data_IF_785116049312
#
_entry.id   IF_785116049312
#
_cell.length_a   1.000
_cell.length_b   1.000
_cell.length_c   1.000
_cell.angle_alpha   90.00
_cell.angle_beta   90.00
_cell.angle_gamma   90.00
#
_symmetry.space_group_name_H-M   'P 1'
#
loop_
_entity.id
_entity.type
_entity.pdbx_description
1 polymer ?
#
# COMPACT_ATOMS: atom_id res chain seq x y z
N UNK A 1 15.25 -10.46 -19.08
CA UNK A 1 14.13 -9.17 -19.23
C UNK A 1 14.50 -8.27 -18.14
N UNK A 2 13.79 -6.90 -18.29
CA UNK A 2 13.80 -6.24 -17.02
C UNK A 2 12.49 -5.58 -16.63
N UNK A 3 12.13 -5.82 -15.53
CA UNK A 3 10.95 -6.02 -14.91
C UNK A 3 10.66 -4.43 -14.05
N UNK A 4 9.78 -3.71 -14.64
CA UNK A 4 9.90 -2.18 -13.82
C UNK A 4 8.59 -2.76 -12.97
N UNK A 5 9.13 -2.34 -11.48
CA UNK A 5 7.57 -2.30 -10.72
C UNK A 5 7.18 -1.04 -10.41
N UNK A 6 5.95 -0.38 -11.00
CA UNK A 6 5.35 0.47 -11.17
C UNK A 6 4.14 1.05 -9.64
N UNK A 7 3.15 1.65 -9.66
CA UNK A 7 1.99 2.01 -8.81
C UNK A 7 0.66 2.12 -10.13
N UNK A 8 -0.25 1.75 -9.13
CA UNK A 8 -1.58 2.30 -9.50
C UNK A 8 -1.84 3.85 -9.65
N UNK A 9 -1.40 4.40 -8.44
CA UNK A 9 -0.97 5.85 -8.67
C UNK A 9 -0.94 6.98 -10.01
N UNK A 10 -0.37 5.76 -10.94
CA UNK A 10 -0.53 6.64 -12.20
C UNK A 10 -1.45 7.13 -12.67
N UNK A 11 -2.62 6.27 -12.66
CA UNK A 11 -3.75 6.21 -13.20
C UNK A 11 -4.53 7.90 -12.83
N UNK A 12 -4.17 7.72 -11.50
CA UNK A 12 -4.95 9.15 -10.61
C UNK A 12 -5.82 8.63 -9.70
N UNK A 13 -6.80 9.61 -9.49
CA UNK A 13 -8.09 9.14 -8.97
C UNK A 13 -9.36 8.71 -9.30
N UNK A 14 -9.60 7.92 -8.11
CA UNK A 14 -11.21 7.14 -8.72
C UNK A 14 -12.48 8.45 -7.95
N UNK A 15 -13.45 8.54 -8.37
CA UNK A 15 -14.79 8.72 -7.57
C UNK A 15 -15.38 7.39 -7.26
N UNK A 16 -16.31 7.45 -6.25
CA UNK A 16 -16.62 6.36 -5.26
C UNK A 16 -17.13 5.11 -6.25
N UNK A 17 -18.31 5.96 -7.05
CA UNK A 17 -18.88 4.68 -8.33
C UNK A 17 -18.17 4.62 -9.88
N UNK A 18 -16.29 4.76 -9.66
CA UNK A 18 -15.86 4.51 -11.08
C UNK A 18 -15.55 3.03 -11.00
N UNK A 19 -15.11 2.84 -11.96
CA UNK A 19 -14.84 1.16 -12.36
C UNK A 19 -13.23 1.05 -12.09
N UNK A 20 -12.53 0.37 -11.45
CA UNK A 20 -11.53 0.12 -11.30
C UNK A 20 -10.50 0.31 -12.28
N UNK A 21 -9.24 0.75 -12.64
CA UNK A 21 -8.26 1.41 -13.60
C UNK A 21 -8.02 -0.04 -13.79
N UNK A 22 -7.99 -0.12 -15.30
CA UNK A 22 -7.76 -1.35 -16.13
C UNK A 22 -6.28 -0.96 -16.57
N UNK A 23 -5.10 -1.36 -17.69
CA UNK A 23 -3.91 -1.31 -17.99
C UNK A 23 -4.33 -0.07 -19.07
N UNK A 24 -5.36 -0.38 -19.75
CA UNK A 24 -5.66 0.76 -20.68
C UNK A 24 -5.81 2.32 -20.19
N UNK A 25 -6.13 2.31 -18.97
CA UNK A 25 -6.43 3.68 -18.74
C UNK A 25 -5.28 4.83 -18.81
N UNK A 26 -5.55 6.18 -18.74
CA UNK A 26 -4.73 6.67 -19.59
C UNK A 26 -4.05 7.23 -18.05
N UNK A 27 -2.79 7.85 -17.73
CA UNK A 27 -1.48 8.19 -16.55
C UNK A 27 -2.52 9.79 -16.18
N UNK A 28 -3.13 9.95 -15.18
CA UNK A 28 -3.24 11.33 -14.47
C UNK A 28 -3.08 11.40 -13.28
N UNK A 29 -1.26 11.39 -13.40
CA UNK A 29 -0.70 11.18 -11.59
C UNK A 29 -1.04 12.74 -11.12
N UNK A 30 -1.12 12.72 -9.53
CA UNK A 30 -2.06 13.67 -9.19
C UNK A 30 -0.95 14.25 -7.51
N UNK A 31 0.08 12.95 -7.83
CA UNK A 31 1.78 13.66 -6.79
C UNK A 31 2.76 13.68 -7.48
N UNK A 32 3.82 14.86 -7.03
CA UNK A 32 5.08 14.31 -7.37
C UNK A 32 5.50 13.13 -7.70
N UNK A 33 5.29 11.62 -6.60
CA UNK A 33 6.12 10.46 -6.38
C UNK A 33 5.16 10.17 -7.95
N UNK A 34 3.55 9.76 -7.89
CA UNK A 34 3.20 9.31 -8.66
C UNK A 34 3.26 10.05 -10.51
N UNK A 35 3.78 11.41 -10.36
CA UNK A 35 3.88 11.61 -11.75
C UNK A 35 5.64 11.20 -12.30
N UNK A 36 6.56 11.12 -10.81
CA UNK A 36 7.85 10.70 -11.27
C UNK A 36 7.98 9.08 -12.06
N UNK A 37 6.94 8.16 -11.18
CA UNK A 37 6.80 7.31 -11.80
C UNK A 37 5.74 6.60 -13.05
N UNK A 38 5.43 7.56 -13.45
CA UNK A 38 4.43 7.77 -15.10
C UNK A 38 5.77 8.03 -15.65
N UNK A 39 6.67 8.90 -15.32
CA UNK A 39 7.88 9.34 -16.18
C UNK A 39 8.05 8.20 -16.46
N UNK A 40 8.53 7.17 -15.55
CA UNK A 40 9.76 5.82 -15.68
C UNK A 40 9.14 4.98 -16.60
N UNK A 41 7.64 4.74 -16.14
CA UNK A 41 7.00 3.48 -17.18
C UNK A 41 7.62 4.02 -18.63
N UNK A 42 6.91 5.51 -19.30
CA UNK A 42 6.82 6.12 -20.36
C UNK A 42 8.72 5.95 -21.03
N UNK A 43 9.32 6.07 -19.84
CA UNK A 43 11.22 5.54 -20.41
C UNK A 43 10.87 4.40 -20.54
N UNK A 44 10.43 3.56 -19.97
CA UNK A 44 10.97 1.47 -19.95
C UNK A 44 9.75 1.41 -20.78
N UNK A 45 8.93 2.18 -21.51
CA UNK A 45 8.43 1.81 -22.63
C UNK A 45 8.79 1.97 -24.03
N UNK A 46 9.32 3.28 -23.71
CA UNK A 46 10.37 4.01 -25.03
C UNK A 46 11.45 3.23 -24.96
N UNK A 47 12.42 2.70 -24.27
CA UNK A 47 13.02 1.96 -24.54
C UNK A 47 12.47 0.37 -25.26
N UNK A 48 11.59 0.08 -24.96
CA UNK A 48 11.22 -1.38 -25.79
C UNK A 48 11.12 -1.20 -26.98
N UNK A 49 10.48 0.14 -26.87
CA UNK A 49 9.82 0.24 -28.75
C UNK A 49 10.57 1.08 -29.58
N UNK A 50 12.30 1.82 -28.92
CA UNK A 50 12.75 2.13 -29.87
C UNK A 50 14.11 0.79 -29.99
N UNK A 51 14.26 0.66 -29.07
CA UNK A 51 15.65 -0.40 -28.78
C UNK A 51 15.55 -1.60 -28.55
N UNK A 52 14.50 -2.53 -28.62
CA UNK A 52 13.79 -3.74 -28.16
C UNK A 52 14.36 -4.08 -27.33
N UNK A 53 14.24 -3.46 -25.76
CA UNK A 53 14.43 -4.04 -25.14
C UNK A 53 13.29 -4.77 -23.98
N UNK A 54 13.79 -5.95 -24.03
CA UNK A 54 12.65 -6.93 -22.98
C UNK A 54 12.36 -7.11 -22.02
N UNK A 55 11.01 -5.86 -21.74
CA UNK A 55 10.73 -5.32 -20.96
C UNK A 55 9.16 -5.72 -20.76
N UNK A 56 8.84 -5.81 -19.11
CA UNK A 56 7.69 -6.23 -18.31
C UNK A 56 7.52 -4.94 -17.50
N UNK A 57 5.75 -4.55 -17.35
CA UNK A 57 5.68 -3.69 -16.28
C UNK A 57 4.46 -4.24 -15.24
N UNK A 58 4.98 -3.79 -14.11
CA UNK A 58 3.56 -3.86 -13.26
C UNK A 58 2.66 -2.51 -12.48
N UNK A 59 1.32 -2.42 -12.56
CA UNK A 59 1.14 -1.83 -11.29
C UNK A 59 0.52 -2.23 -10.36
N UNK A 60 1.08 -1.80 -9.21
CA UNK A 60 0.23 -2.17 -7.82
C UNK A 60 -0.15 -1.71 -7.03
N UNK A 61 -1.62 -2.31 -6.33
CA UNK A 61 -2.30 -1.69 -5.54
C UNK A 61 -1.50 -1.35 -4.11
N UNK A 62 -2.10 -0.90 -2.96
CA UNK A 62 -1.16 -0.97 -1.72
C UNK A 62 -1.01 -2.06 -0.79
N UNK A 63 0.42 -2.15 -1.17
CA UNK A 63 1.19 -3.20 -0.31
C UNK A 63 0.94 -3.32 1.33
N UNK A 64 0.77 -4.59 1.88
CA UNK A 64 1.06 -4.47 3.32
C UNK A 64 1.62 -5.98 4.05
N UNK A 65 2.58 -5.98 4.62
CA UNK A 65 3.08 -7.30 5.83
C UNK A 65 4.14 -7.16 6.23
N UNK A 66 4.88 -8.22 6.58
CA UNK A 66 6.18 -8.41 7.60
C UNK A 66 7.13 -7.55 6.19
N UNK A 67 8.00 -7.23 7.61
CA UNK A 67 8.98 -5.97 6.61
C UNK A 67 8.59 -4.44 6.19
N UNK A 68 7.26 -4.12 6.31
CA UNK A 68 6.95 -2.96 5.74
C UNK A 68 7.78 -1.81 6.80
N UNK A 69 8.14 -1.01 5.99
CA UNK A 69 8.97 0.35 7.12
C UNK A 69 7.83 0.95 7.81
N UNK A 70 8.56 1.14 8.80
CA UNK A 70 7.12 1.87 9.75
C UNK A 70 6.90 3.22 9.25
N UNK A 71 6.84 3.64 8.20
CA UNK A 71 5.90 5.53 8.12
C UNK A 71 4.65 4.85 7.53
N UNK A 72 4.73 3.73 6.94
CA UNK A 72 3.18 3.93 6.16
C UNK A 72 2.06 3.52 7.12
N UNK A 73 1.01 3.18 6.75
CA UNK A 73 -0.30 3.51 7.84
C UNK A 73 -0.28 1.92 8.49
N UNK A 74 -0.24 0.80 8.13
CA UNK A 74 -0.60 0.09 8.88
C UNK A 74 0.82 -0.54 9.79
N UNK A 75 1.89 -0.66 9.82
CA UNK A 75 2.71 -0.52 10.67
C UNK A 75 3.05 0.37 11.71
N UNK A 76 3.02 1.46 10.86
CA UNK A 76 2.69 2.82 12.05
C UNK A 76 1.49 3.01 12.92
N UNK A 77 0.23 2.75 12.52
CA UNK A 77 -1.17 2.68 13.40
C UNK A 77 -0.32 1.58 13.94
N UNK A 78 0.37 -0.01 14.30
CA UNK A 78 0.29 -1.10 14.70
C UNK A 78 1.76 -0.70 15.81
N UNK A 79 2.70 0.14 15.43
CA UNK A 79 3.48 0.62 16.52
C UNK A 79 3.13 1.53 17.77
N UNK A 80 2.22 2.71 17.10
CA UNK A 80 1.83 3.92 17.82
C UNK A 80 0.70 3.65 18.57
N UNK A 81 0.08 2.43 18.52
CA UNK A 81 -0.94 1.55 19.28
C UNK A 81 -0.32 0.83 20.63
N UNK A 82 1.05 0.10 20.10
CA UNK A 82 1.42 -0.25 20.83
C UNK A 82 2.52 0.25 21.77
N UNK A 83 2.94 1.00 21.62
CA UNK A 83 3.56 2.84 22.59
C UNK A 83 2.29 3.67 22.59
N UNK A 84 1.21 3.23 22.90
CA UNK A 84 -0.08 4.06 23.87
C UNK A 84 0.03 5.53 23.28
N UNK A 85 0.48 5.79 21.23
CA UNK A 85 0.65 6.73 20.75
C UNK A 85 -1.48 7.28 20.27
N UNK A 86 -1.22 8.57 19.96
CA UNK A 86 -2.49 8.79 19.21
C UNK A 86 -2.30 8.22 17.74
N UNK A 87 -3.38 7.72 17.17
CA UNK A 87 -3.73 7.06 15.65
C UNK A 87 -3.99 8.00 15.03
N UNK A 88 -3.09 8.57 14.08
CA UNK A 88 -3.58 9.66 13.43
C UNK A 88 -4.49 9.50 12.17
N UNK A 89 -5.66 10.08 12.05
CA UNK A 89 -6.62 9.67 10.32
C UNK A 89 -6.32 10.99 9.93
N UNK A 90 -6.17 10.77 8.73
CA UNK A 90 -6.46 12.37 8.24
C UNK A 90 -7.94 12.42 7.50
N UNK A 91 -8.33 13.63 7.18
CA UNK A 91 -9.27 14.39 6.57
C UNK A 91 -10.62 13.34 7.68
N UNK A 92 -11.45 12.90 7.01
CA UNK A 92 -12.76 12.02 7.51
C UNK A 92 -12.37 10.74 7.34
N UNK A 93 -11.20 10.23 7.54
CA UNK A 93 -10.65 8.71 7.31
C UNK A 93 -11.46 7.99 6.33
N UNK A 94 -12.10 8.52 4.93
CA UNK A 94 -12.87 7.89 4.18
C UNK A 94 -12.43 7.65 2.74
N UNK A 95 -10.50 7.78 2.59
CA UNK A 95 -10.11 7.48 1.48
C UNK A 95 -9.91 6.12 1.47
N UNK A 96 -9.70 5.29 0.37
CA UNK A 96 -10.07 4.17 -0.23
C UNK A 96 -8.66 3.75 -0.63
N UNK A 97 -8.45 2.52 -0.65
CA UNK A 97 -7.07 1.56 -0.78
C UNK A 97 -7.81 0.31 -1.35
N UNK A 98 -7.15 -0.17 -2.14
CA UNK A 98 -7.32 -1.56 -2.38
C UNK A 98 -5.67 -1.97 -1.89
N UNK A 99 -6.20 -3.25 -0.99
CA UNK A 99 -5.05 -3.90 -0.34
C UNK A 99 -4.22 -4.99 -0.75
N UNK A 100 -3.22 -5.48 -0.90
CA UNK A 100 -2.37 -6.10 -1.16
C UNK A 100 -1.34 -6.83 -0.58
N UNK A 101 -1.55 -8.00 0.24
CA UNK A 101 -0.58 -8.74 0.95
C UNK A 101 0.66 -8.65 0.06
N UNK A 102 1.96 -8.52 0.55
CA UNK A 102 3.19 -8.16 0.18
C UNK A 102 3.61 -9.53 -0.69
N UNK A 103 3.27 -10.91 0.31
CA UNK A 103 3.70 -12.22 -0.13
C UNK A 103 2.93 -12.30 -1.75
N UNK A 104 1.83 -12.00 -1.60
CA UNK A 104 0.91 -12.30 -2.89
C UNK A 104 1.53 -11.07 -4.02
N UNK A 105 1.85 -9.95 -3.70
CA UNK A 105 2.35 -9.42 -4.59
C UNK A 105 3.97 -10.08 -5.11
N UNK A 106 4.78 -10.48 -4.42
CA UNK A 106 5.68 -10.86 -4.86
C UNK A 106 5.73 -12.17 -5.60
N UNK A 107 4.36 -12.75 -5.46
CA UNK A 107 3.83 -14.13 -6.30
C UNK A 107 3.42 -14.00 -7.63
N UNK A 108 2.80 -12.40 -7.68
CA UNK A 108 2.74 -12.03 -8.91
C UNK A 108 3.68 -11.54 -9.74
N UNK A 109 4.66 -10.78 -8.78
CA UNK A 109 5.48 -10.39 -9.61
C UNK A 109 6.82 -11.75 -10.12
N UNK A 110 6.98 -12.62 -9.56
CA UNK A 110 7.53 -13.71 -9.95
C UNK A 110 7.23 -14.53 -11.48
N UNK A 111 5.79 -14.59 -11.15
CA UNK A 111 4.71 -15.33 -12.25
C UNK A 111 4.80 -14.43 -13.26
N UNK A 112 4.74 -12.98 -13.09
CA UNK A 112 4.66 -12.17 -14.42
C UNK A 112 6.34 -12.11 -14.98
N UNK A 113 7.53 -11.87 -14.31
CA UNK A 113 8.78 -12.24 -14.66
C UNK A 113 8.66 -13.61 -15.58
N UNK A 114 8.57 -15.01 -15.27
CA UNK A 114 8.58 -16.07 -15.49
C UNK A 114 7.63 -16.00 -17.25
N UNK A 115 6.81 -15.62 -16.66
CA UNK A 115 5.58 -16.04 -17.95
C UNK A 115 5.02 -14.68 -18.87
N UNK A 116 4.88 -13.52 -18.33
CA UNK A 116 4.58 -12.44 -19.00
C UNK A 116 4.85 -12.33 -20.05
N UNK A 117 4.42 -11.47 -21.14
CA UNK A 117 4.41 -11.11 -22.38
C UNK A 117 5.39 -10.08 -22.60
N UNK A 118 6.28 -9.99 -23.33
CA UNK A 118 7.31 -9.04 -22.89
C UNK A 118 6.88 -7.39 -23.99
N UNK A 119 6.81 -6.58 -23.29
CA UNK A 119 6.18 -5.31 -23.76
C UNK A 119 4.66 -4.87 -23.44
N UNK A 120 4.69 -5.80 -22.58
CA UNK A 120 2.90 -5.80 -21.84
C UNK A 120 2.99 -5.13 -20.62
N UNK A 121 2.09 -4.51 -20.13
CA UNK A 121 1.69 -3.71 -18.65
C UNK A 121 0.66 -4.88 -17.87
N UNK A 122 0.81 -5.01 -16.46
CA UNK A 122 0.08 -6.11 -15.78
C UNK A 122 -0.09 -5.16 -14.32
N UNK A 123 -1.33 -5.08 -14.34
CA UNK A 123 -2.15 -4.73 -12.95
C UNK A 123 -2.25 -5.83 -12.19
N UNK A 124 -1.37 -5.29 -10.80
CA UNK A 124 -1.44 -6.37 -9.34
C UNK A 124 -2.38 -6.09 -8.39
N UNK A 125 -3.57 -6.55 -7.95
CA UNK A 125 -4.44 -5.86 -6.99
C UNK A 125 -5.35 -6.71 -6.12
N UNK A 126 -5.09 -6.47 -5.00
CA UNK A 126 -5.50 -7.49 -3.58
C UNK A 126 -7.36 -7.60 -3.69
N UNK A 127 -8.11 -6.80 -4.36
CA UNK A 127 -9.66 -7.33 -4.63
C UNK A 127 -10.19 -6.47 -3.32
N UNK A 128 -9.73 -5.75 -2.57
CA UNK A 128 -9.78 -5.63 -1.06
C UNK A 128 -9.69 -4.42 -0.76
N UNK A 129 -10.84 -3.32 -1.62
CA UNK A 129 -11.36 -2.02 -0.77
C UNK A 129 -11.57 -1.74 0.54
N UNK A 130 -10.84 -0.89 1.29
CA UNK A 130 -10.97 -0.54 2.65
C UNK A 130 -11.00 0.59 2.96
N UNK A 131 -11.66 2.00 3.41
CA UNK A 131 -11.14 3.24 3.88
C UNK A 131 -10.50 3.44 5.05
N UNK A 132 -9.01 4.19 4.88
CA UNK A 132 -8.18 4.15 5.90
C UNK A 132 -8.85 4.18 7.63
N UNK A 133 -10.33 4.88 7.65
CA UNK A 133 -10.46 4.40 9.20
C UNK A 133 -10.73 2.87 9.47
N UNK A 134 -11.33 1.73 8.57
CA UNK A 134 -11.67 0.38 8.57
C UNK A 134 -10.37 0.14 9.05
N UNK A 135 -9.30 0.28 8.35
CA UNK A 135 -7.95 -0.14 8.57
C UNK A 135 -7.56 0.14 10.07
N UNK A 136 -7.24 1.38 10.17
CA UNK A 136 -7.06 1.47 11.85
C UNK A 136 -8.04 1.22 12.80
N UNK A 137 -8.91 0.52 12.50
CA UNK A 137 -10.11 -0.21 13.37
C UNK A 137 -9.78 -1.79 13.60
N UNK A 138 -9.75 -2.14 12.63
CA UNK A 138 -9.37 -3.39 12.27
C UNK A 138 -8.18 -3.46 13.07
N UNK A 139 -7.33 -2.90 12.71
CA UNK A 139 -5.70 -3.03 13.44
C UNK A 139 -6.26 -3.07 14.91
N UNK A 140 -6.50 -2.22 15.87
CA UNK A 140 -6.95 -1.67 16.80
C UNK A 140 -7.95 -2.99 17.50
N UNK A 141 -9.26 -3.69 16.82
CA UNK A 141 -9.29 -4.90 16.80
C UNK A 141 -8.62 -6.47 17.65
N UNK A 142 -7.84 -6.08 15.96
CA UNK A 142 -6.78 -7.35 16.11
C UNK A 142 -6.02 -6.92 17.46
N UNK A 143 -5.41 -6.30 17.55
CA UNK A 143 -4.49 -5.93 18.81
C UNK A 143 -5.39 -6.28 20.01
N UNK A 144 -7.07 -5.51 19.96
CA UNK A 144 -7.17 -6.10 21.39
C UNK A 144 -7.51 -7.46 21.89
N UNK A 145 -7.43 -8.35 20.58
CA UNK A 145 -7.40 -9.59 20.88
C UNK A 145 -5.87 -10.40 21.14
N UNK A 146 -5.19 -9.91 20.44
CA UNK A 146 -3.78 -10.29 20.21
C UNK A 146 -2.44 -10.09 21.79
N UNK A 147 -3.00 -8.42 21.96
CA UNK A 147 -2.21 -7.89 22.87
C UNK A 147 -2.93 -6.82 23.80
N UNK A 148 -4.20 -7.34 24.43
CA UNK A 148 -4.71 -6.40 25.32
C UNK A 148 -3.96 -5.46 26.19
N UNK A 149 -4.85 -3.99 26.13
CA UNK A 149 -4.15 -3.07 26.92
C UNK A 149 -5.11 -2.94 28.18
N UNK A 150 -4.34 -2.77 29.51
CA UNK A 150 -4.58 -2.33 30.54
C UNK A 150 -5.84 -1.24 30.46
N UNK A 151 -5.73 -0.14 30.00
CA UNK A 151 -6.48 1.27 29.75
C UNK A 151 -7.31 1.17 29.12
N UNK A 152 -8.19 -0.01 27.86
CA UNK A 152 -8.93 -0.62 27.31
C UNK A 152 -8.28 -0.49 25.60
N UNK A 153 -9.60 -1.05 24.92
CA UNK A 153 -9.07 -0.61 23.82
C UNK A 153 -8.53 0.63 23.03
N UNK A 154 -7.34 -0.04 22.37
CA UNK A 154 -6.80 0.76 21.13
C UNK A 154 -7.36 1.74 20.55
N UNK A 155 -9.11 1.49 20.25
CA UNK A 155 -9.81 2.58 19.78
C UNK A 155 -9.91 4.00 19.81
N UNK A 156 -9.40 4.14 21.25
CA UNK A 156 -9.24 5.87 21.93
C UNK A 156 -8.13 6.00 22.01
N UNK A 157 -7.15 5.69 20.90
CA UNK A 157 -6.40 6.31 20.34
C UNK A 157 -6.39 6.96 19.39
N UNK A 158 -7.35 6.65 18.69
CA UNK A 158 -7.73 7.31 17.15
C UNK A 158 -8.20 8.73 17.48
N UNK A 159 -7.43 9.19 16.45
CA UNK A 159 -7.42 11.29 16.40
C UNK A 159 -7.36 11.51 14.88
N UNK A 160 -8.57 12.92 14.86
CA UNK A 160 -8.82 12.92 13.25
C UNK A 160 -7.93 14.10 12.89
N UNK A 161 -7.45 14.34 12.41
CA UNK A 161 -6.06 15.03 11.67
C UNK A 161 -6.40 15.94 10.34
N UNK A 162 -6.15 16.90 10.09
CA UNK A 162 -5.76 18.02 9.05
C UNK A 162 -5.69 16.89 7.43
N UNK A 163 -6.74 16.82 6.67
CA UNK A 163 -6.11 16.37 5.86
C UNK A 163 -5.10 17.06 4.98
N UNK A 164 -4.47 16.44 4.04
CA UNK A 164 -2.66 15.74 3.32
C UNK A 164 -3.42 16.83 1.72
N UNK A 165 -1.99 17.69 1.52
CA UNK A 165 -2.47 18.33 0.24
C UNK A 165 -2.52 16.74 -0.66
N UNK A 166 -3.11 17.07 -1.86
CA UNK A 166 -3.22 15.73 -3.01
C UNK A 166 -3.56 14.38 -2.06
N UNK A 167 -4.32 14.29 -1.50
CA UNK A 167 -4.88 13.27 -0.93
C UNK A 167 -5.86 12.80 -2.05
N UNK A 168 -5.82 11.59 -2.70
CA UNK A 168 -6.65 11.35 -3.37
C UNK A 168 -7.81 10.22 -2.86
N UNK A 169 -8.92 10.22 -3.52
CA UNK A 169 -10.38 9.70 -2.57
C UNK A 169 -10.15 8.44 -2.81
N UNK A 170 -9.80 7.82 -3.76
CA UNK A 170 -9.86 6.38 -4.03
C UNK A 170 -8.94 5.96 -4.84
N UNK A 171 -8.15 4.79 -4.63
CA UNK A 171 -7.40 3.64 -5.72
C UNK A 171 -7.86 2.43 -5.59
N UNK A 172 -8.31 2.17 -6.79
CA UNK A 172 -8.81 0.33 -7.13
C UNK A 172 -8.05 0.03 -8.54
N UNK A 173 -7.86 -1.55 -8.54
CA UNK A 173 -7.11 -1.84 -9.86
C UNK A 173 -7.47 -3.29 -10.05
N UNK A 174 -8.07 -3.20 -11.19
CA UNK A 174 -8.59 -4.30 -12.04
C UNK A 174 -7.27 -5.24 -12.46
N UNK A 175 -6.88 -6.30 -12.01
CA UNK A 175 -6.07 -7.52 -12.54
C UNK A 175 -6.73 -8.79 -13.07
N UNK A 176 -7.92 -8.30 -13.55
CA UNK A 176 -8.56 -9.44 -14.81
C UNK A 176 -7.41 -9.94 -15.69
N UNK A 177 -6.83 -9.01 -15.98
CA UNK A 177 -5.83 -9.56 -17.16
C UNK A 177 -4.77 -10.38 -16.87
N UNK A 178 -4.03 -10.64 -15.50
CA UNK A 178 -3.15 -10.89 -14.84
C UNK A 178 -3.77 -12.55 -14.54
N UNK A 179 -4.90 -12.46 -14.23
CA UNK A 179 -5.66 -13.97 -14.07
C UNK A 179 -6.14 -14.42 -15.02
N UNK A 180 -6.27 -13.80 -16.24
CA UNK A 180 -6.96 -14.27 -17.56
C UNK A 180 -5.97 -14.86 -17.81
N UNK A 181 -4.40 -13.96 -18.19
CA UNK A 181 -3.47 -14.54 -18.83
C UNK A 181 -2.43 -15.30 -18.21
N UNK A 182 -2.49 -15.33 -16.98
CA UNK A 182 -1.57 -16.19 -16.14
C UNK A 182 -1.86 -16.85 -14.96
N UNK A 183 -3.09 -17.19 -14.88
CA UNK A 183 -3.68 -17.85 -13.93
C UNK A 183 -3.59 -17.25 -12.18
N UNK A 184 -2.98 -16.04 -12.45
CA UNK A 184 -2.62 -15.27 -10.83
C UNK A 184 -3.97 -15.20 -10.28
N UNK A 185 -4.34 -15.44 -9.15
CA UNK A 185 -5.13 -14.69 -8.01
C UNK A 185 -4.35 -14.70 -6.47
N UNK A 186 -4.36 -13.61 -5.67
CA UNK A 186 -4.17 -13.43 -4.54
C UNK A 186 -4.71 -14.27 -3.54
N UNK A 187 -4.21 -14.80 -2.94
CA UNK A 187 -4.67 -16.12 -1.68
C UNK A 187 -4.83 -15.70 -0.81
N UNK A 188 -4.45 -14.73 -0.12
CA UNK A 188 -4.81 -13.76 1.23
C UNK A 188 -6.06 -12.93 1.00
N UNK A 189 -7.26 -12.91 2.26
CA UNK A 189 -7.76 -12.50 2.10
C UNK A 189 -7.26 -10.98 3.21
N UNK A 190 -7.87 -9.53 3.17
CA UNK A 190 -7.73 -9.04 4.08
C UNK A 190 -7.23 -8.95 5.43
N UNK A 191 -8.78 -9.65 5.92
CA UNK A 191 -8.61 -10.53 7.67
C UNK A 191 -7.47 -11.08 7.73
N UNK A 192 -6.95 -12.04 6.64
CA UNK A 192 -6.15 -13.15 7.42
C UNK A 192 -4.94 -12.35 7.01
N UNK A 193 -4.45 -11.68 6.10
CA UNK A 193 -3.22 -11.02 6.15
C UNK A 193 -2.79 -9.69 7.08
N UNK A 194 -3.66 -8.90 7.56
CA UNK A 194 -3.51 -8.48 8.54
C UNK A 194 -3.58 -8.78 10.08
N UNK A 195 -4.20 -10.00 10.33
CA UNK A 195 -3.44 -10.47 11.74
C UNK A 195 -1.98 -11.31 11.26
N UNK A 196 -1.65 -11.81 10.17
CA UNK A 196 -0.14 -12.14 10.08
C UNK A 196 0.72 -11.17 9.99
N UNK A 197 0.26 -9.87 9.26
CA UNK A 197 0.84 -8.41 9.53
C UNK A 197 0.82 -8.01 11.01
N UNK A 198 0.29 -8.16 11.79
CA UNK A 198 0.20 -7.65 13.19
C UNK A 198 0.61 -8.74 14.13
N UNK A 199 0.85 -10.40 13.93
CA UNK A 199 1.52 -10.70 14.55
C UNK A 199 3.06 -11.12 14.76
N UNK A 200 3.40 -10.90 13.16
CA UNK A 200 5.04 -10.56 12.58
C UNK A 200 5.22 -9.54 13.47
N UNK A 201 4.32 -8.41 13.55
CA UNK A 201 5.07 -7.12 14.17
C UNK A 201 4.93 -7.30 15.93
N UNK A 202 4.53 -8.17 16.53
CA UNK A 202 4.61 -8.55 17.80
C UNK A 202 5.61 -9.66 18.22
N UNK A 203 6.20 -10.10 16.96
CA UNK A 203 7.23 -11.16 17.18
C UNK A 203 8.78 -10.78 16.93
N UNK A 204 8.48 -9.79 16.40
CA UNK A 204 9.57 -9.18 15.62
C UNK A 204 10.51 -7.48 16.05
N UNK A 205 9.83 -7.45 17.75
CA UNK A 205 10.15 -6.53 18.00
C UNK A 205 11.87 -6.22 18.13
N UNK A 206 12.51 -6.40 17.71
CA UNK A 206 13.98 -6.16 17.47
C UNK A 206 14.02 -5.63 16.12
N UNK A 207 13.97 -5.60 15.03
CA UNK A 207 13.76 -5.63 14.15
C UNK A 207 13.57 -4.29 13.61
N UNK A 208 11.86 -4.33 14.65
CA UNK A 208 11.08 -2.76 14.85
C UNK A 208 11.78 -1.97 15.49
N UNK A 209 12.66 -1.95 16.67
CA UNK A 209 13.92 -1.43 17.31
C UNK A 209 14.69 -1.03 16.22
N UNK A 210 15.54 -1.55 15.54
CA UNK A 210 16.48 -1.42 14.82
C UNK A 210 16.13 -0.23 13.77
N UNK A 211 15.10 -0.76 12.76
CA UNK A 211 14.79 0.04 11.87
C UNK A 211 13.70 1.70 12.43
N UNK A 212 14.08 1.67 13.70
CA UNK A 212 13.40 3.14 14.46
C UNK A 212 14.17 3.79 15.21
N UNK A 213 15.22 3.23 15.15
CA UNK A 213 16.81 3.96 15.27
C UNK A 213 17.06 4.82 14.37
N UNK A 214 17.48 5.92 15.02
CA UNK A 214 18.35 6.89 13.99
C UNK A 214 17.16 7.57 12.64
N UNK A 215 17.50 7.66 11.91
CA UNK A 215 17.11 8.63 10.66
C UNK A 215 15.54 8.78 11.21
N UNK A 216 15.28 7.63 11.16
CA UNK A 216 13.59 7.30 11.05
C UNK A 216 12.95 8.35 12.32
N UNK A 217 13.61 8.45 13.30
CA UNK A 217 13.23 9.32 14.46
C UNK A 217 12.96 10.91 13.80
N UNK A 218 13.74 11.44 13.21
CA UNK A 218 14.44 12.54 12.56
C UNK A 218 13.17 13.03 11.94
N UNK A 219 12.47 12.27 10.76
CA UNK A 219 11.84 12.27 9.74
C UNK A 219 10.30 11.76 10.92
N UNK A 220 9.99 11.24 11.17
CA UNK A 220 8.80 11.61 12.06
C UNK A 220 8.35 12.37 12.71
N UNK A 221 9.43 12.77 13.67
CA UNK A 221 9.20 14.09 14.11
C UNK A 221 9.21 15.37 13.26
N UNK A 222 9.63 15.54 12.31
CA UNK A 222 9.52 16.61 10.99
C UNK A 222 8.09 16.58 10.88
N UNK A 223 7.41 15.20 10.11
CA UNK A 223 6.23 15.12 10.22
C UNK A 223 5.27 15.29 10.74
N UNK A 224 5.53 15.11 11.94
CA UNK A 224 4.16 14.96 12.87
C UNK A 224 4.43 16.50 14.07
N UNK A 225 5.48 16.99 14.21
CA UNK A 225 5.92 18.32 14.88
C UNK A 225 4.68 19.21 14.51
N UNK A 226 4.12 19.39 13.24
CA UNK A 226 3.39 20.59 12.74
C UNK A 226 1.60 20.20 13.32
N UNK A 227 1.23 19.31 13.19
CA UNK A 227 0.12 18.48 13.14
C UNK A 227 -0.90 18.68 14.19
N UNK A 228 -0.30 18.95 15.63
CA UNK A 228 -0.52 19.30 17.21
C UNK A 228 -1.23 20.41 17.30
N UNK A 229 -1.99 21.21 16.74
CA UNK A 229 -2.70 22.02 17.40
C UNK A 229 -3.99 22.27 16.80
#
# INVERSE_FOLDING_TARGET
RFHHISTDEVYGSLEADDPAFTETNPYRPNSPYSASKAASDHLVRAWHHTYGLPVLTTHCSNNYGPFQFPEKLIPLTILSALAGKSLPVYGDGLNVRDWLYVTDHCSALRLVLENGRIGEVYNIGGRHEKTNIEIVETICEVLDELRPDPLGSYKRLITYVKDRPGHDRRYAIDATKLEAELGWVPRETFDSGIRKTISWYLENERWTANVQSGAYRDWINRRYEGITT
#
